data_IF_289976995126
#
_entry.id   IF_289976995126
#
_cell.length_a   1.000
_cell.length_b   1.000
_cell.length_c   1.000
_cell.angle_alpha   90.00
_cell.angle_beta   90.00
_cell.angle_gamma   90.00
#
_symmetry.space_group_name_H-M   'P 1'
#
loop_
_entity.id
_entity.type
_entity.pdbx_description
1 polymer ?
#
# COMPACT_ATOMS: atom_id res chain seq x y z
N UNK A 1 1.46 -9.53 -22.71
CA UNK A 1 1.24 -8.55 -22.10
C UNK A 1 2.13 -8.26 -21.08
N UNK A 2 3.36 -7.15 -21.08
CA UNK A 2 3.94 -7.58 -20.27
C UNK A 2 3.94 -7.02 -18.97
N UNK A 3 3.65 -7.29 -18.05
CA UNK A 3 3.31 -6.96 -16.60
C UNK A 3 4.92 -6.71 -15.89
N UNK A 4 4.77 -5.29 -16.29
CA UNK A 4 5.68 -4.48 -15.74
C UNK A 4 5.78 -4.79 -14.20
N UNK A 5 6.76 -5.23 -13.61
CA UNK A 5 6.57 -5.67 -11.91
C UNK A 5 7.39 -4.58 -11.42
N UNK A 6 6.69 -3.63 -11.17
CA UNK A 6 6.29 -2.29 -10.44
C UNK A 6 8.10 -2.52 -9.68
N UNK A 7 8.54 -1.49 -10.21
CA UNK A 7 10.26 -1.38 -9.51
C UNK A 7 11.01 -3.10 -8.88
N UNK A 8 12.02 -3.38 -9.30
CA UNK A 8 11.99 -4.88 -8.64
C UNK A 8 13.02 -5.06 -7.77
N UNK A 9 13.52 -3.77 -7.58
CA UNK A 9 14.36 -3.62 -5.68
C UNK A 9 13.97 -2.87 -4.59
N UNK A 10 12.03 -2.70 -5.07
CA UNK A 10 11.27 -1.86 -3.47
C UNK A 10 12.00 -2.70 -2.20
N UNK A 11 12.45 -3.81 -2.08
CA UNK A 11 12.85 -4.36 -0.56
C UNK A 11 14.59 -3.84 -0.28
N UNK A 12 15.11 -3.20 -1.02
CA UNK A 12 16.26 -2.38 -0.35
C UNK A 12 15.99 -1.15 0.16
N UNK A 13 15.24 -0.30 -0.37
CA UNK A 13 15.11 1.14 -0.08
C UNK A 13 13.70 1.21 0.63
N UNK A 14 12.79 0.34 1.11
CA UNK A 14 11.12 0.29 1.45
C UNK A 14 11.76 0.21 2.56
N UNK A 15 11.05 1.09 3.29
CA UNK A 15 10.86 0.77 4.96
C UNK A 15 9.83 -0.30 5.72
N UNK A 16 10.54 -1.52 5.22
CA UNK A 16 9.77 -2.59 5.35
C UNK A 16 10.42 -3.08 7.12
N UNK A 17 9.11 -4.22 8.37
CA UNK A 17 9.71 -4.31 8.77
C UNK A 17 9.98 -5.57 9.52
N UNK A 18 9.30 -6.82 9.00
CA UNK A 18 9.28 -7.88 8.59
C UNK A 18 8.59 -8.62 7.68
N UNK A 19 9.44 -9.69 7.33
CA UNK A 19 8.48 -10.45 6.44
C UNK A 19 7.63 -11.88 6.61
N UNK A 20 6.21 -11.62 6.05
CA UNK A 20 5.42 -12.48 6.40
C UNK A 20 5.65 -13.89 5.82
N UNK A 21 5.74 -14.81 6.53
CA UNK A 21 5.91 -16.25 6.20
C UNK A 21 4.88 -16.71 6.53
N UNK A 22 3.88 -16.76 7.59
CA UNK A 22 2.67 -17.50 7.94
C UNK A 22 1.58 -16.26 8.21
N UNK A 23 0.44 -16.74 7.62
CA UNK A 23 -0.89 -16.04 7.34
C UNK A 23 -1.89 -16.67 7.88
N UNK A 24 -2.47 -16.41 8.71
CA UNK A 24 -3.63 -16.98 9.78
C UNK A 24 -5.20 -16.05 9.47
N UNK A 25 -5.92 -16.69 9.03
CA UNK A 25 -7.76 -16.80 8.80
C UNK A 25 -8.26 -16.75 9.76
N UNK A 26 -9.13 -16.33 10.70
CA UNK A 26 -9.64 -16.67 12.30
C UNK A 26 -11.17 -16.31 12.00
N UNK A 27 -12.17 -17.17 11.97
CA UNK A 27 -13.53 -16.71 11.96
C UNK A 27 -14.15 -16.78 13.37
N UNK A 28 -14.78 -15.91 13.76
CA UNK A 28 -15.00 -15.97 15.33
C UNK A 28 -16.44 -15.77 15.49
N UNK A 29 -16.65 -16.71 16.34
CA UNK A 29 -18.18 -16.74 16.57
C UNK A 29 -18.36 -16.40 18.11
N UNK A 30 -19.48 -15.80 19.21
CA UNK A 30 -19.52 -15.52 20.59
C UNK A 30 -18.41 -16.62 21.49
N UNK A 31 -18.92 -18.12 21.03
CA UNK A 31 -18.53 -18.92 21.59
C UNK A 31 -17.54 -19.85 21.16
N UNK A 32 -16.77 -19.14 19.99
CA UNK A 32 -16.11 -20.11 19.37
C UNK A 32 -15.18 -19.79 18.13
N UNK A 33 -14.11 -20.38 17.81
CA UNK A 33 -12.92 -19.59 16.81
C UNK A 33 -12.47 -20.84 15.92
N UNK A 34 -12.80 -20.38 14.52
CA UNK A 34 -12.14 -21.79 13.15
C UNK A 34 -11.14 -20.81 12.72
N UNK A 35 -9.72 -21.31 12.95
CA UNK A 35 -8.64 -20.61 12.06
C UNK A 35 -8.24 -21.32 11.30
N UNK A 36 -7.90 -21.04 10.28
CA UNK A 36 -7.68 -21.62 9.16
C UNK A 36 -6.04 -20.85 8.94
N UNK A 37 -4.61 -21.56 8.54
CA UNK A 37 -3.51 -21.13 8.45
C UNK A 37 -2.52 -21.49 6.93
N UNK A 38 -1.50 -20.60 6.69
CA UNK A 38 -0.78 -20.67 5.73
C UNK A 38 0.31 -20.53 5.73
N UNK A 39 1.44 -21.43 5.60
CA UNK A 39 2.93 -21.31 5.88
C UNK A 39 3.37 -20.95 4.73
N UNK A 40 4.15 -19.81 4.31
CA UNK A 40 4.28 -18.98 2.90
C UNK A 40 6.38 -18.44 2.89
N UNK A 41 6.99 -19.80 3.47
CA UNK A 41 8.50 -18.82 3.98
C UNK A 41 8.88 -18.49 2.70
N UNK A 42 9.02 -18.57 1.50
CA UNK A 42 9.09 -18.13 0.64
C UNK A 42 8.32 -16.65 0.01
N UNK A 43 7.14 -16.79 0.58
CA UNK A 43 6.24 -15.28 0.45
C UNK A 43 6.83 -13.93 0.44
N UNK A 44 6.28 -13.12 -0.50
CA UNK A 44 6.80 -12.14 -1.24
C UNK A 44 6.24 -10.78 -0.16
N UNK A 45 5.27 -11.06 1.02
CA UNK A 45 4.67 -10.25 1.52
C UNK A 45 5.16 -9.70 2.78
N UNK A 46 5.22 -8.35 3.05
CA UNK A 46 6.14 -7.38 3.96
C UNK A 46 5.07 -7.14 4.90
N UNK A 47 5.23 -7.03 6.39
CA UNK A 47 4.71 -5.99 7.02
C UNK A 47 5.22 -4.46 6.91
N UNK A 48 4.36 -3.16 6.91
CA UNK A 48 4.99 -2.28 6.99
C UNK A 48 4.15 -1.10 8.05
N UNK A 49 4.79 -0.07 8.32
CA UNK A 49 4.27 1.07 9.12
C UNK A 49 4.04 2.33 8.37
N UNK A 50 2.62 1.98 8.50
CA UNK A 50 2.29 3.53 7.29
C UNK A 50 2.94 4.70 7.36
N UNK A 51 3.24 4.38 8.58
CA UNK A 51 3.55 6.39 8.86
C UNK A 51 4.95 6.54 8.26
N UNK A 52 5.93 5.24 8.21
CA UNK A 52 7.12 5.27 7.32
C UNK A 52 6.97 5.01 5.92
N UNK A 53 5.74 4.23 6.00
CA UNK A 53 5.93 3.40 4.51
C UNK A 53 4.78 4.66 3.82
N UNK A 54 4.11 5.35 3.79
CA UNK A 54 3.16 5.99 2.95
C UNK A 54 3.94 7.32 2.58
N UNK A 55 5.10 8.05 3.34
CA UNK A 55 5.91 9.11 3.06
C UNK A 55 6.89 8.89 1.76
N UNK A 56 7.31 7.10 1.89
CA UNK A 56 8.42 6.62 1.06
C UNK A 56 7.88 6.34 -0.25
N UNK A 57 6.56 5.82 -0.23
CA UNK A 57 5.79 5.31 -1.74
C UNK A 57 5.52 6.56 -2.33
N UNK A 58 4.72 8.06 -1.45
CA UNK A 58 4.70 9.12 -2.69
C UNK A 58 5.90 9.89 -2.76
N UNK A 59 7.09 9.90 -2.32
CA UNK A 59 8.27 9.96 -3.21
C UNK A 59 8.65 9.19 -4.07
N UNK A 60 8.71 7.97 -4.24
CA UNK A 60 9.03 7.08 -5.37
C UNK A 60 8.18 7.58 -6.27
N UNK A 61 6.87 7.79 -6.45
CA UNK A 61 5.89 8.07 -7.43
C UNK A 61 6.06 9.16 -7.70
N UNK A 62 6.38 10.22 -7.10
CA UNK A 62 7.08 11.90 -7.71
C UNK A 62 8.12 11.86 -8.10
N UNK A 63 9.13 11.11 -7.93
CA UNK A 63 10.09 10.75 -8.82
C UNK A 63 9.78 9.99 -10.33
N UNK A 64 8.76 8.97 -10.61
CA UNK A 64 8.50 8.54 -11.60
C UNK A 64 7.11 9.87 -12.02
N UNK A 65 7.05 11.14 -11.55
CA UNK A 65 6.42 11.77 -12.13
C UNK A 65 4.96 11.88 -11.93
N UNK A 66 4.83 11.17 -10.98
CA UNK A 66 3.06 11.62 -10.45
C UNK A 66 2.82 12.33 -9.40
N UNK A 67 1.88 13.42 -9.37
CA UNK A 67 1.55 13.75 -8.84
C UNK A 67 0.84 13.69 -7.73
N UNK A 68 1.16 13.53 -6.06
CA UNK A 68 0.51 12.99 -4.63
C UNK A 68 -0.06 13.88 -4.74
N UNK A 69 -1.52 14.38 -4.16
CA UNK A 69 -2.56 14.78 -3.63
C UNK A 69 -2.77 15.03 -2.04
N UNK A 70 -1.87 15.21 -1.44
CA UNK A 70 -2.33 15.11 0.27
C UNK A 70 -3.49 16.01 0.76
N UNK A 71 -3.83 15.25 1.58
CA UNK A 71 -5.72 15.72 2.05
C UNK A 71 -5.45 17.22 2.35
N UNK A 72 -4.98 18.16 2.40
CA UNK A 72 -4.52 19.19 2.79
C UNK A 72 -4.20 20.54 1.92
N UNK A 73 -4.06 19.80 0.63
CA UNK A 73 -3.91 20.40 -0.70
C UNK A 73 -5.19 20.19 -1.70
N UNK A 74 -6.15 19.59 -0.95
CA UNK A 74 -7.01 18.97 -2.12
C UNK A 74 -8.08 21.08 -1.93
N UNK A 75 -8.11 21.19 -0.75
CA UNK A 75 -8.74 22.71 -1.04
C UNK A 75 -8.70 23.70 -2.04
N UNK A 76 -7.27 23.36 -2.36
CA UNK A 76 -6.62 24.61 -3.43
C UNK A 76 -7.11 24.18 -4.70
N UNK A 77 -6.87 22.97 -5.15
CA UNK A 77 -6.92 22.18 -6.33
C UNK A 77 -8.13 21.88 -6.75
N UNK A 78 -9.46 21.82 -5.85
CA UNK A 78 -10.93 22.34 -6.38
C UNK A 78 -11.33 23.49 -7.08
N UNK A 79 -10.13 24.85 -6.63
CA UNK A 79 -10.77 25.82 -6.93
C UNK A 79 -10.16 25.94 -8.26
N UNK A 80 -8.97 25.44 -8.77
CA UNK A 80 -8.75 25.39 -10.39
C UNK A 80 -9.46 24.82 -11.32
N UNK A 81 -9.76 23.79 -11.41
CA UNK A 81 -11.04 23.04 -12.20
C UNK A 81 -12.29 22.80 -11.84
N UNK A 82 -13.04 23.71 -12.08
CA UNK A 82 -14.15 24.34 -12.78
C UNK A 82 -14.75 23.36 -13.99
N UNK A 83 -14.79 22.54 -14.07
CA UNK A 83 -15.38 21.39 -15.36
C UNK A 83 -15.28 20.19 -15.58
N UNK A 84 -14.04 19.24 -14.37
CA UNK A 84 -13.32 17.74 -15.11
C UNK A 84 -14.02 17.40 -13.46
N UNK A 85 -15.12 16.48 -13.36
CA UNK A 85 -15.35 15.41 -12.57
C UNK A 85 -13.89 14.26 -12.41
N UNK A 86 -13.20 14.61 -11.57
CA UNK A 86 -11.72 13.39 -11.27
C UNK A 86 -12.52 12.99 -10.21
N UNK A 87 -13.28 11.50 -10.10
CA UNK A 87 -13.27 10.33 -9.09
C UNK A 87 -12.55 10.08 -8.46
N UNK A 88 -12.08 9.97 -7.11
CA UNK A 88 -11.34 9.46 -6.28
C UNK A 88 -11.92 8.35 -6.04
N UNK A 89 -11.66 7.08 -5.70
CA UNK A 89 -11.87 6.23 -4.76
C UNK A 89 -11.51 6.34 -3.79
#
# INVERSE_FOLDING_TARGET
MHSRNSSPQFHLTAPLERRITHESLSLLTPDGATTFSSLQPGGESWSVLRARFDPWLVAEAEEEGVECIPERRWMHCMKKTAGCVCHLW
#
